data_IF_686331876419
#
_entry.id   IF_686331876419
#
_cell.length_a   1.000
_cell.length_b   1.000
_cell.length_c   1.000
_cell.angle_alpha   90.00
_cell.angle_beta   90.00
_cell.angle_gamma   90.00
#
_symmetry.space_group_name_H-M   'P 1'
#
loop_
_entity.id
_entity.type
_entity.pdbx_description
1 polymer ?
#
# COMPACT_ATOMS: atom_id res chain seq x y z
N UNK A 1 -4.97 26.39 -10.53
CA UNK A 1 -5.33 27.06 -8.94
C UNK A 1 -4.14 26.81 -8.33
N UNK A 2 -4.29 27.32 -7.20
CA UNK A 2 -3.15 27.41 -6.29
C UNK A 2 -3.32 26.45 -4.87
N UNK A 3 -2.59 25.28 -4.77
CA UNK A 3 -2.92 24.27 -3.86
C UNK A 3 -1.79 23.81 -2.81
N UNK A 4 -1.99 23.76 -1.25
CA UNK A 4 -1.16 23.40 -0.45
C UNK A 4 -1.67 21.83 -0.07
N UNK A 5 -0.37 21.40 -0.67
CA UNK A 5 -0.46 19.90 0.00
C UNK A 5 0.01 19.68 1.51
N UNK A 6 -0.51 19.04 2.22
CA UNK A 6 0.37 19.05 3.48
C UNK A 6 0.91 17.59 3.88
N UNK A 7 2.05 17.20 4.05
CA UNK A 7 2.63 16.20 3.99
C UNK A 7 2.90 15.35 2.26
N UNK A 8 4.42 15.48 2.58
CA UNK A 8 5.17 15.19 1.19
C UNK A 8 5.26 13.46 1.67
N UNK A 9 4.64 12.69 2.17
CA UNK A 9 4.53 11.43 2.18
C UNK A 9 3.88 10.61 0.72
N UNK A 10 4.25 10.00 0.89
CA UNK A 10 3.62 8.80 -0.81
C UNK A 10 2.77 9.45 -1.58
N UNK A 11 1.44 9.63 -0.37
CA UNK A 11 -0.15 10.19 -1.34
C UNK A 11 -0.05 11.38 -1.34
N UNK A 12 0.46 12.35 -0.50
CA UNK A 12 0.86 13.70 -0.80
C UNK A 12 1.90 14.28 -1.76
N UNK A 13 3.19 13.90 -2.10
CA UNK A 13 4.13 13.64 -3.28
C UNK A 13 3.55 13.43 -4.53
N UNK A 14 2.97 12.23 -4.61
CA UNK A 14 2.23 11.58 -6.02
C UNK A 14 0.85 12.10 -6.05
N UNK A 15 0.08 13.04 -5.18
CA UNK A 15 -1.27 13.82 -5.30
C UNK A 15 -0.65 15.38 -6.04
N UNK A 16 0.20 15.69 -4.98
CA UNK A 16 0.51 17.10 -5.46
C UNK A 16 1.00 16.89 -6.62
N UNK A 17 2.47 16.31 -7.23
CA UNK A 17 2.50 16.04 -8.37
C UNK A 17 1.76 15.92 -9.73
N UNK A 18 1.10 15.27 -9.76
CA UNK A 18 -0.15 14.67 -10.39
C UNK A 18 -1.09 16.24 -10.75
N UNK A 19 -0.86 16.99 -9.44
CA UNK A 19 -2.04 18.04 -9.77
C UNK A 19 -1.31 18.91 -10.46
N UNK A 20 -0.27 19.31 -9.94
CA UNK A 20 1.25 20.39 -10.37
C UNK A 20 1.48 19.56 -12.54
N UNK A 21 0.81 18.50 -12.96
CA UNK A 21 1.10 18.43 -13.95
C UNK A 21 0.02 18.66 -14.92
N UNK A 22 -1.02 19.04 -14.10
CA UNK A 22 -1.99 19.65 -14.81
C UNK A 22 -2.14 21.28 -14.54
N UNK A 23 -1.01 21.70 -14.34
CA UNK A 23 -0.88 23.33 -14.75
C UNK A 23 -1.46 23.97 -13.41
N UNK A 24 -1.62 22.61 -11.95
CA UNK A 24 -1.80 23.82 -10.92
C UNK A 24 -0.55 24.46 -10.68
N UNK A 25 -0.79 26.04 -9.66
CA UNK A 25 0.73 25.94 -8.99
C UNK A 25 0.25 25.33 -7.78
N UNK A 26 1.32 23.90 -7.15
CA UNK A 26 1.37 23.59 -5.91
C UNK A 26 2.43 23.50 -5.11
N UNK A 27 2.16 23.81 -3.86
CA UNK A 27 3.50 23.38 -2.31
C UNK A 27 2.72 22.21 -1.73
N UNK A 28 3.85 21.45 -1.65
CA UNK A 28 4.10 20.57 -1.03
C UNK A 28 4.75 20.81 0.16
N UNK A 29 4.14 20.47 1.60
CA UNK A 29 4.86 20.78 2.88
C UNK A 29 4.89 19.52 3.31
N UNK A 30 6.19 19.87 4.37
CA UNK A 30 6.70 18.83 5.39
C UNK A 30 7.35 19.58 6.58
N UNK A 31 7.17 18.61 7.18
CA UNK A 31 8.31 18.95 8.52
C UNK A 31 9.44 19.09 8.73
N UNK A 32 9.86 17.64 8.26
CA UNK A 32 10.99 17.01 7.85
C UNK A 32 12.10 17.85 6.78
N UNK A 33 12.95 18.65 7.32
CA UNK A 33 13.53 19.50 6.65
C UNK A 33 14.76 18.63 5.69
N UNK A 34 15.06 17.63 6.64
CA UNK A 34 15.84 17.12 5.05
C UNK A 34 15.57 16.28 3.99
N UNK A 35 14.42 16.17 4.35
CA UNK A 35 13.26 15.58 2.96
C UNK A 35 13.33 16.72 2.37
N UNK A 36 12.82 17.79 2.57
CA UNK A 36 12.30 19.27 1.85
C UNK A 36 14.03 19.43 0.83
N UNK A 37 14.58 19.53 1.84
CA UNK A 37 16.25 19.77 1.14
C UNK A 37 15.92 18.88 -0.14
N UNK A 38 16.15 17.44 0.11
CA UNK A 38 16.02 16.48 -1.10
C UNK A 38 15.37 16.39 -2.38
N UNK A 39 13.86 16.86 -1.91
CA UNK A 39 12.75 17.41 -2.85
C UNK A 39 13.29 17.89 -3.90
N UNK A 40 13.40 19.59 -2.96
CA UNK A 40 14.47 20.61 -3.63
C UNK A 40 15.36 20.30 -4.89
N UNK A 41 16.12 19.44 -4.45
CA UNK A 41 17.84 18.73 -5.22
C UNK A 41 17.30 17.94 -6.12
N UNK A 42 15.93 17.21 -6.46
CA UNK A 42 15.38 16.16 -6.85
C UNK A 42 15.68 15.09 -6.84
N UNK A 43 16.04 14.85 -5.68
CA UNK A 43 16.04 13.39 -4.52
C UNK A 43 14.91 12.77 -4.86
N UNK A 44 14.16 12.25 -4.84
CA UNK A 44 12.83 11.57 -4.80
C UNK A 44 12.90 10.56 -3.00
N UNK A 45 12.30 10.33 -2.25
CA UNK A 45 12.80 9.88 -1.01
C UNK A 45 11.81 9.07 -1.22
N UNK A 46 11.39 8.18 -2.39
CA UNK A 46 10.16 7.07 -2.53
C UNK A 46 10.35 6.57 -3.82
N UNK A 47 10.52 5.16 -3.84
CA UNK A 47 9.98 4.36 -5.17
C UNK A 47 8.67 4.90 -5.60
N UNK A 48 8.45 5.29 -7.05
CA UNK A 48 7.19 5.12 -7.74
C UNK A 48 7.31 5.10 -9.11
N UNK A 49 7.08 4.34 -10.08
CA UNK A 49 7.20 4.39 -11.36
C UNK A 49 6.98 5.36 -12.06
N UNK A 50 7.80 6.52 -12.61
CA UNK A 50 7.39 7.33 -13.58
C UNK A 50 7.15 8.98 -12.69
N UNK A 51 7.36 8.76 -11.56
CA UNK A 51 7.09 9.64 -10.23
C UNK A 51 8.32 10.83 -10.56
N UNK A 52 9.58 10.79 -10.45
CA UNK A 52 10.93 11.23 -10.62
C UNK A 52 11.18 12.24 -12.02
N UNK A 53 10.48 11.83 -12.74
CA UNK A 53 10.99 12.41 -14.01
C UNK A 53 9.36 13.65 -13.77
N UNK A 54 8.44 12.92 -13.56
CA UNK A 54 7.23 14.33 -13.64
C UNK A 54 7.60 15.04 -12.54
N UNK A 55 8.19 14.78 -11.19
CA UNK A 55 8.78 15.52 -10.06
C UNK A 55 9.58 17.00 -10.82
N UNK A 56 10.62 16.60 -11.65
CA UNK A 56 11.73 17.53 -12.24
C UNK A 56 11.22 18.30 -13.19
N UNK A 57 10.42 17.92 -13.77
CA UNK A 57 9.57 18.50 -14.70
C UNK A 57 8.89 19.47 -14.01
N UNK A 58 8.04 19.63 -13.20
CA UNK A 58 7.13 20.42 -12.26
C UNK A 58 7.86 21.53 -11.73
N UNK A 59 8.97 21.12 -11.16
CA UNK A 59 9.56 21.95 -10.70
C UNK A 59 10.77 22.81 -11.87
N UNK A 60 11.06 22.56 -12.81
CA UNK A 60 11.66 23.21 -13.81
C UNK A 60 10.25 24.24 -14.43
N UNK A 61 9.03 23.69 -14.64
CA UNK A 61 8.18 24.60 -15.01
C UNK A 61 7.30 25.67 -14.06
N UNK A 62 8.08 25.47 -12.64
CA UNK A 62 7.86 26.42 -11.11
C UNK A 62 6.06 26.29 -11.04
N UNK A 63 5.66 25.12 -11.41
CA UNK A 63 4.45 24.53 -10.99
C UNK A 63 4.21 23.72 -9.84
N UNK A 64 5.31 22.91 -9.12
CA UNK A 64 5.64 22.18 -7.77
C UNK A 64 6.60 22.78 -7.03
N UNK A 65 6.55 22.92 -5.91
CA UNK A 65 7.29 23.59 -5.04
C UNK A 65 7.35 22.98 -3.60
N UNK A 66 9.00 23.37 -2.92
CA UNK A 66 8.58 22.54 -1.59
C UNK A 66 9.22 22.96 -0.18
N UNK A 67 8.06 23.30 0.62
CA UNK A 67 8.51 24.03 1.96
C UNK A 67 8.64 23.53 3.27
N UNK A 68 9.07 24.25 4.55
CA UNK A 68 8.91 23.56 5.74
C UNK A 68 7.98 24.22 6.16
N UNK A 69 7.60 26.02 5.52
CA UNK A 69 6.56 26.70 6.32
C UNK A 69 5.13 26.36 5.51
N UNK A 70 4.26 25.56 6.54
CA UNK A 70 3.10 25.18 6.28
C UNK A 70 2.04 27.10 6.14
N UNK A 71 2.72 27.91 7.27
CA UNK A 71 1.96 29.29 6.96
C UNK A 71 2.38 30.47 5.94
N UNK A 72 3.32 30.25 5.34
CA UNK A 72 3.68 30.87 3.88
C UNK A 72 2.63 30.13 2.76
N UNK A 73 2.59 28.77 2.92
CA UNK A 73 2.40 27.58 1.69
C UNK A 73 0.91 27.61 1.69
N UNK A 74 0.24 28.05 2.65
CA UNK A 74 -1.35 28.83 2.94
C UNK A 74 -1.90 29.54 2.70
N UNK A 75 -1.17 30.14 2.70
CA UNK A 75 -1.74 32.25 2.47
C UNK A 75 -2.47 32.66 1.34
N UNK A 76 -2.32 31.90 -0.06
CA UNK A 76 -2.54 32.39 -1.42
C UNK A 76 -3.59 30.37 -1.60
N UNK A 77 -3.52 29.70 -0.98
CA UNK A 77 -4.15 28.52 -1.39
C UNK A 77 -5.48 28.30 -1.71
N UNK A 78 -5.98 28.31 -2.00
CA UNK A 78 -7.29 28.14 -2.46
C UNK A 78 -8.18 26.59 -2.43
N UNK A 79 -6.81 25.53 -1.81
CA UNK A 79 -7.68 24.36 -1.50
C UNK A 79 -6.08 23.67 -0.87
N UNK A 80 -6.48 23.70 0.59
CA UNK A 80 -5.23 22.71 0.88
C UNK A 80 -5.66 21.43 1.52
N UNK A 81 -4.67 20.69 0.78
CA UNK A 81 -4.98 19.04 1.32
C UNK A 81 -4.09 18.77 2.58
N UNK A 82 -4.73 17.84 3.28
CA UNK A 82 -3.98 17.02 4.52
C UNK A 82 -3.73 15.79 3.79
N UNK A 83 -2.80 15.44 3.69
CA UNK A 83 -2.08 14.42 3.01
C UNK A 83 -0.77 13.20 4.34
N UNK A 84 -1.05 13.92 5.43
CA UNK A 84 0.20 13.38 6.48
C UNK A 84 -0.34 12.08 7.00
N UNK A 85 0.74 11.35 7.50
CA UNK A 85 0.71 9.77 8.01
C UNK A 85 -0.60 9.81 8.97
N UNK A 86 -1.19 8.88 9.03
CA UNK A 86 -1.83 8.27 10.29
C UNK A 86 -1.64 6.80 10.75
N UNK A 87 -0.61 6.86 11.55
CA UNK A 87 0.17 5.55 11.68
C UNK A 87 -0.98 4.50 12.63
N UNK A 88 -1.21 3.35 13.01
CA UNK A 88 -1.86 2.36 13.55
C UNK A 88 -1.38 2.96 15.22
N UNK A 89 -1.94 3.72 15.77
CA UNK A 89 -1.40 3.03 17.26
C UNK A 89 -1.54 1.69 18.31
N UNK A 90 -1.09 1.85 19.38
CA UNK A 90 -1.09 0.80 20.10
C UNK A 90 -2.65 -0.40 20.37
N UNK A 91 -3.11 0.61 19.99
CA UNK A 91 -4.90 -0.19 20.43
C UNK A 91 -5.31 -0.58 19.17
N UNK A 92 -4.81 -0.28 17.69
CA UNK A 92 -5.20 -1.09 16.58
C UNK A 92 -5.60 0.38 15.76
N UNK A 93 -6.22 1.56 16.22
CA UNK A 93 -6.91 2.67 16.01
C UNK A 93 -6.06 3.19 14.85
N UNK A 94 -7.03 4.24 14.50
CA UNK A 94 -5.78 5.05 13.34
C UNK A 94 -5.12 6.61 14.48
N UNK A 95 -4.05 7.11 14.63
CA UNK A 95 -3.33 8.17 14.96
C UNK A 95 -3.84 9.12 14.38
N UNK A 96 -4.72 10.16 14.53
CA UNK A 96 -5.43 11.34 14.28
C UNK A 96 -3.94 12.81 14.34
N UNK A 97 -2.69 12.73 15.28
CA UNK A 97 -2.45 13.46 15.87
C UNK A 97 -1.42 14.22 15.38
N UNK A 98 -1.35 13.95 14.05
CA UNK A 98 -0.80 14.63 12.82
C UNK A 98 -2.00 15.15 12.32
N UNK A 99 -2.85 14.80 12.01
CA UNK A 99 -3.79 15.36 11.33
C UNK A 99 -4.26 16.53 12.22
N UNK A 100 -5.05 16.58 13.19
CA UNK A 100 -5.29 17.55 14.20
C UNK A 100 -4.15 18.91 14.46
N UNK A 101 -3.16 18.32 14.18
CA UNK A 101 -2.13 19.56 14.47
C UNK A 101 -2.24 20.19 12.89
N UNK A 102 -1.93 19.53 11.72
CA UNK A 102 -2.51 20.32 10.74
C UNK A 102 -3.46 21.21 10.76
N UNK A 103 -4.53 20.83 10.90
CA UNK A 103 -5.79 21.37 11.34
C UNK A 103 -6.07 22.97 12.27
N UNK A 104 -4.80 22.54 13.47
CA UNK A 104 -4.71 23.26 14.25
C UNK A 104 -3.97 24.85 13.37
N UNK A 105 -2.47 24.22 13.01
CA UNK A 105 -1.95 25.62 12.02
C UNK A 105 -2.93 25.81 10.93
N UNK A 106 -3.69 25.53 10.53
CA UNK A 106 -4.71 25.82 9.51
C UNK A 106 -5.24 27.25 10.13
N UNK A 107 -6.65 26.38 11.06
CA UNK A 107 -7.05 27.63 12.02
C UNK A 107 -5.79 28.74 12.25
N UNK A 108 -4.90 28.61 12.93
CA UNK A 108 -4.09 29.59 13.15
C UNK A 108 -3.41 30.54 12.30
N UNK A 109 -3.06 30.22 10.72
CA UNK A 109 -2.62 30.94 9.92
C UNK A 109 -3.44 31.08 8.78
N UNK A 110 -4.44 30.64 8.55
CA UNK A 110 -5.37 31.12 7.36
C UNK A 110 -6.53 32.76 7.01
N UNK A 111 -6.16 32.91 5.99
CA UNK A 111 -6.71 34.41 5.84
C UNK A 111 -7.81 34.61 4.62
N UNK A 112 -7.87 33.58 4.35
CA UNK A 112 -8.94 33.62 3.09
C UNK A 112 -10.04 32.38 2.96
N UNK A 113 -10.79 32.73 2.44
CA UNK A 113 -11.93 31.06 2.03
C UNK A 113 -11.12 30.47 1.84
N UNK A 114 -11.06 28.93 2.11
CA UNK A 114 -10.54 27.69 1.65
C UNK A 114 -11.18 26.86 1.54
N UNK A 115 -11.05 25.48 0.84
CA UNK A 115 -11.13 24.24 1.12
C UNK A 115 -10.06 23.41 1.49
N UNK A 116 -10.88 22.86 2.44
CA UNK A 116 -9.30 21.82 3.50
C UNK A 116 -10.08 20.24 2.98
N UNK A 117 -8.77 19.49 2.30
CA UNK A 117 -9.41 18.37 1.96
C UNK A 117 -8.50 17.01 3.09
N UNK A 118 -9.28 16.46 3.57
CA UNK A 118 -8.62 15.00 4.36
C UNK A 118 -8.47 14.48 3.13
N UNK A 119 -7.39 14.04 2.51
CA UNK A 119 -6.90 12.92 1.95
C UNK A 119 -6.31 11.87 2.66
N UNK A 120 -5.59 11.75 3.82
CA UNK A 120 -5.37 10.68 4.76
C UNK A 120 -6.41 9.96 4.69
N UNK A 121 -5.92 8.59 4.90
CA UNK A 121 -7.40 7.12 5.58
C UNK A 121 -7.23 7.84 7.02
N UNK A 122 -8.82 8.04 6.98
CA UNK A 122 -9.03 8.71 8.89
C UNK A 122 -10.31 7.69 9.19
N UNK A 123 -10.41 7.99 10.45
CA UNK A 123 -11.75 6.94 10.79
C UNK A 123 -13.28 8.43 10.59
N UNK A 124 -14.30 7.38 10.25
CA UNK A 124 -15.48 8.40 10.31
C UNK A 124 -15.89 9.10 11.62
N UNK A 125 -15.75 11.32 11.15
CA UNK A 125 -15.76 11.42 11.98
C UNK A 125 -14.54 12.40 12.59
N UNK A 126 -13.44 12.02 11.23
CA UNK A 126 -12.67 13.06 11.59
C UNK A 126 -12.50 14.44 11.02
N UNK A 127 -13.55 14.47 9.97
CA UNK A 127 -13.42 16.04 9.20
C UNK A 127 -14.28 16.61 10.48
N UNK A 128 -15.30 15.92 11.26
CA UNK A 128 -16.03 17.34 12.17
C UNK A 128 -14.99 17.44 13.02
N UNK A 129 -13.82 16.77 13.73
CA UNK A 129 -12.85 16.97 14.62
C UNK A 129 -11.97 18.14 13.64
N UNK A 130 -11.43 17.83 12.25
CA UNK A 130 -10.96 19.24 11.74
C UNK A 130 -11.62 20.28 11.83
N UNK A 131 -12.95 20.31 12.03
CA UNK A 131 -13.69 21.48 11.47
C UNK A 131 -13.44 22.23 13.09
N UNK A 132 -14.09 21.33 13.99
CA UNK A 132 -14.06 22.14 15.34
C UNK A 132 -12.51 22.30 15.51
N UNK A 133 -11.11 22.16 15.50
CA UNK A 133 -10.22 22.29 15.69
C UNK A 133 -9.82 23.51 14.96
N UNK A 134 -9.76 23.66 13.73
CA UNK A 134 -9.74 24.89 13.01
C UNK A 134 -10.57 26.42 13.76
N UNK A 135 -12.03 25.88 13.62
CA UNK A 135 -13.29 26.69 14.50
C UNK A 135 -12.59 27.39 15.57
N UNK A 136 -11.89 26.56 16.31
CA UNK A 136 -11.25 26.96 17.98
C UNK A 136 -10.08 28.26 17.42
N UNK A 137 -9.00 27.96 16.64
CA UNK A 137 -8.31 28.95 16.67
C UNK A 137 -8.51 29.90 15.58
N UNK A 138 -9.91 29.94 15.06
CA UNK A 138 -10.05 31.03 14.74
C UNK A 138 -10.80 32.02 15.56
N UNK A 139 -11.85 31.42 16.39
CA UNK A 139 -12.20 31.77 17.16
C UNK A 139 -11.33 32.78 18.37
N UNK A 140 -10.42 31.82 18.43
CA UNK A 140 -8.89 32.66 19.41
C UNK A 140 -8.54 33.90 19.36
N UNK A 141 -8.61 33.92 17.86
CA UNK A 141 -7.74 35.12 17.21
C UNK A 141 -9.27 36.29 17.12
N UNK A 142 -10.17 36.11 16.95
CA UNK A 142 -11.30 36.77 16.43
C UNK A 142 -11.81 36.69 14.84
N UNK A 143 -11.26 35.71 14.52
CA UNK A 143 -11.24 35.69 13.26
C UNK A 143 -12.68 34.77 12.11
N UNK A 144 -13.24 35.77 11.30
CA UNK A 144 -14.38 34.85 10.61
C UNK A 144 -14.14 34.60 9.08
N UNK A 145 -13.41 33.86 8.95
CA UNK A 145 -12.79 33.52 7.41
C UNK A 145 -13.67 31.94 6.90
N UNK A 146 -14.30 32.25 6.33
CA UNK A 146 -15.17 31.03 5.63
C UNK A 146 -14.46 29.64 5.22
N UNK A 147 -14.74 28.62 6.00
CA UNK A 147 -14.05 27.18 4.91
C UNK A 147 -15.04 26.31 5.28
N UNK A 148 -14.39 25.49 4.26
CA UNK A 148 -15.00 23.87 3.81
C UNK A 148 -14.39 22.88 4.43
N UNK A 149 -14.72 21.44 4.95
CA UNK A 149 -13.72 20.38 5.04
C UNK A 149 -14.65 19.87 3.79
N UNK A 150 -13.82 18.68 3.75
CA UNK A 150 -13.96 17.67 2.01
C UNK A 150 -12.86 16.60 2.86
N UNK A 151 -14.05 15.50 3.00
CA UNK A 151 -13.25 14.13 2.76
C UNK A 151 -13.07 13.73 1.00
N UNK A 152 -11.58 13.73 0.49
CA UNK A 152 -11.56 12.72 -0.70
C UNK A 152 -10.13 12.07 -0.39
N UNK A 153 -11.13 10.35 0.44
CA UNK A 153 -10.38 9.34 0.51
C UNK A 153 -9.03 9.28 -1.18
N UNK A 154 -8.02 8.61 -1.11
CA UNK A 154 -7.28 8.00 -2.12
C UNK A 154 -7.89 6.75 -2.60
N UNK A 155 -7.30 6.33 -3.83
CA UNK A 155 -7.14 4.56 -3.83
C UNK A 155 -6.19 4.47 -4.70
N UNK A 156 -4.81 5.28 -4.39
CA UNK A 156 -3.69 4.85 -5.41
C UNK A 156 -3.01 3.72 -4.55
N UNK A 157 -2.81 2.86 -5.97
CA UNK A 157 -2.44 1.32 -5.64
C UNK A 157 -0.79 2.19 -5.92
N UNK A 158 0.33 1.66 -4.58
CA UNK A 158 2.01 2.00 -4.88
C UNK A 158 2.55 0.86 -6.02
N UNK A 159 3.27 1.54 -6.66
CA UNK A 159 3.58 0.75 -8.05
C UNK A 159 3.03 1.09 -9.17
N UNK A 160 1.58 1.81 -9.18
CA UNK A 160 0.63 2.05 -10.21
C UNK A 160 0.26 3.36 -10.11
N UNK A 161 0.41 4.42 -8.88
CA UNK A 161 -0.37 5.31 -8.65
C UNK A 161 -0.23 6.44 -9.26
N UNK A 162 0.29 6.60 -10.12
CA UNK A 162 0.28 7.89 -11.22
C UNK A 162 -0.58 7.45 -11.81
N UNK A 163 -0.86 6.01 -12.50
CA UNK A 163 -1.49 6.25 -13.95
C UNK A 163 -3.02 6.00 -12.79
N UNK A 164 -3.40 5.09 -11.53
CA UNK A 164 -4.65 5.50 -10.50
C UNK A 164 -4.98 7.23 -10.70
N UNK A 165 -4.48 8.05 -10.36
CA UNK A 165 -4.50 9.15 -10.27
C UNK A 165 -4.36 10.08 -11.37
N UNK A 166 -3.82 9.65 -12.85
CA UNK A 166 -4.06 10.51 -13.97
C UNK A 166 -5.26 9.99 -14.87
N UNK A 167 -5.23 8.81 -14.62
CA UNK A 167 -6.66 7.85 -15.07
C UNK A 167 -7.78 7.24 -13.94
N UNK A 168 -8.33 8.02 -12.93
CA UNK A 168 -9.20 7.43 -12.04
C UNK A 168 -10.48 6.39 -12.13
N UNK A 169 -10.21 5.46 -11.81
CA UNK A 169 -11.77 4.99 -11.58
C UNK A 169 -12.98 5.21 -10.98
N UNK A 170 -12.72 6.09 -10.31
CA UNK A 170 -13.44 7.23 -9.08
C UNK A 170 -12.51 8.06 -8.39
N UNK A 171 -13.13 9.18 -8.15
CA UNK A 171 -13.24 10.16 -7.39
C UNK A 171 -14.47 10.38 -6.32
N UNK A 172 -13.85 10.04 -5.02
CA UNK A 172 -14.89 10.51 -4.19
C UNK A 172 -14.93 11.63 -3.13
N UNK A 173 -15.82 12.41 -3.14
CA UNK A 173 -15.81 13.69 -2.56
C UNK A 173 -16.89 13.82 -1.59
N UNK A 174 -16.69 13.51 -0.27
CA UNK A 174 -17.62 14.05 0.25
C UNK A 174 -17.53 15.38 0.95
N UNK A 175 -18.74 16.29 0.65
CA UNK A 175 -18.71 17.93 1.35
C UNK A 175 -19.98 17.43 1.86
N UNK A 176 -19.96 18.92 2.50
CA UNK A 176 -21.52 19.22 2.86
C UNK A 176 -22.18 20.91 2.39
N UNK A 177 -21.34 21.38 1.56
CA UNK A 177 -21.63 22.84 0.85
C UNK A 177 -21.24 22.47 -0.53
N UNK A 178 -22.01 23.23 -1.53
CA UNK A 178 -22.05 23.56 -3.05
C UNK A 178 -21.00 23.69 -3.40
N UNK A 179 -20.66 24.91 -2.67
CA UNK A 179 -19.30 25.59 -2.93
C UNK A 179 -18.18 24.95 -2.87
N UNK A 180 -17.58 23.71 -2.17
CA UNK A 180 -16.80 22.83 -2.15
C UNK A 180 -17.04 21.63 -2.92
N UNK A 181 -18.02 21.44 -3.53
CA UNK A 181 -18.28 20.46 -4.55
C UNK A 181 -17.91 20.97 -5.59
N UNK A 182 -17.92 22.56 -6.48
CA UNK A 182 -17.82 22.96 -7.46
C UNK A 182 -16.43 23.26 -7.34
N UNK A 183 -15.54 23.29 -6.32
CA UNK A 183 -13.75 23.69 -6.20
C UNK A 183 -13.51 22.11 -6.50
N UNK A 184 -14.00 21.29 -5.88
CA UNK A 184 -13.41 19.73 -6.20
C UNK A 184 -13.54 19.00 -7.59
N UNK A 185 -15.23 19.35 -7.84
CA UNK A 185 -15.07 19.12 -9.75
C UNK A 185 -13.79 20.25 -10.43
N UNK A 186 -14.29 21.37 -10.62
CA UNK A 186 -13.13 22.00 -11.10
C UNK A 186 -11.29 21.26 -11.14
N UNK A 187 -11.12 20.90 -9.94
CA UNK A 187 -9.70 20.45 -9.75
C UNK A 187 -9.72 18.96 -10.17
N UNK A 188 -10.85 17.91 -10.16
CA UNK A 188 -10.48 17.05 -10.75
C UNK A 188 -11.10 16.67 -12.33
N UNK A 189 -11.55 17.70 -12.42
CA UNK A 189 -12.38 17.80 -14.41
C UNK A 189 -11.12 17.64 -15.27
N UNK A 190 -9.55 17.59 -14.72
CA UNK A 190 -9.09 17.75 -16.13
C UNK A 190 -8.95 16.07 -16.30
N UNK A 191 -8.44 15.49 -15.08
CA UNK A 191 -8.38 13.77 -14.59
C UNK A 191 -9.54 12.85 -15.50
N UNK A 192 -10.47 13.49 -15.35
CA UNK A 192 -12.28 12.79 -15.17
C UNK A 192 -13.12 13.17 -17.29
N UNK A 193 -12.59 13.96 -17.94
CA UNK A 193 -12.80 14.32 -19.06
C UNK A 193 -13.45 13.58 -19.67
N UNK A 194 -13.10 12.63 -19.76
CA UNK A 194 -13.72 10.95 -20.67
C UNK A 194 -15.20 10.48 -20.48
N UNK A 195 -15.21 10.75 -18.92
CA UNK A 195 -17.16 10.67 -18.02
C UNK A 195 -16.49 11.35 -16.79
N UNK A 196 -17.72 11.60 -16.11
CA UNK A 196 -18.02 12.29 -14.99
C UNK A 196 -17.93 11.01 -14.17
N UNK A 197 -16.09 10.93 -13.17
CA UNK A 197 -15.85 9.68 -12.45
C UNK A 197 -15.97 10.53 -10.87
N UNK A 198 -16.68 11.79 -10.86
CA UNK A 198 -16.49 12.28 -9.25
C UNK A 198 -18.01 11.73 -8.55
N UNK A 199 -17.97 11.11 -7.47
CA UNK A 199 -18.97 10.62 -6.92
C UNK A 199 -19.04 11.42 -5.37
N UNK A 200 -20.12 12.16 -5.20
CA UNK A 200 -19.98 13.23 -4.25
C UNK A 200 -21.68 12.28 -3.75
N UNK A 201 -20.98 12.68 -2.35
CA UNK A 201 -22.01 12.45 -0.90
C UNK A 201 -21.73 13.20 0.22
N UNK A 202 -22.39 12.68 1.47
CA UNK A 202 -21.86 13.21 2.44
C UNK A 202 -20.41 12.60 3.16
N UNK A 203 -19.76 13.76 4.07
CA UNK A 203 -18.33 13.50 4.77
C UNK A 203 -18.23 12.01 5.13
N UNK A 204 -18.83 11.82 6.20
CA UNK A 204 -18.87 10.60 6.71
C UNK A 204 -19.43 9.32 5.91
N UNK A 205 -19.67 9.60 4.77
CA UNK A 205 -19.88 8.05 3.61
C UNK A 205 -18.93 7.97 3.15
N UNK A 206 -18.06 9.30 2.63
CA UNK A 206 -17.08 9.61 2.30
C UNK A 206 -15.60 8.36 2.74
N UNK A 207 -15.38 9.44 3.95
CA UNK A 207 -14.54 8.33 5.50
C UNK A 207 -14.77 6.75 5.30
N UNK A 208 -15.88 6.35 5.28
CA UNK A 208 -16.29 5.12 5.31
C UNK A 208 -16.02 4.26 4.27
N UNK A 209 -16.39 4.64 3.17
CA UNK A 209 -16.16 4.53 1.43
C UNK A 209 -14.84 3.81 1.26
N UNK A 210 -13.46 4.28 1.80
CA UNK A 210 -11.99 4.08 1.89
C UNK A 210 -11.88 2.61 2.75
N UNK A 211 -12.67 3.01 4.11
CA UNK A 211 -12.27 1.34 4.86
C UNK A 211 -13.00 0.51 4.47
N UNK A 212 -14.39 0.37 3.57
CA UNK A 212 -15.40 -0.59 3.05
C UNK A 212 -14.53 -1.39 1.60
N UNK A 213 -13.97 -0.12 0.85
CA UNK A 213 -13.49 -0.83 -0.42
C UNK A 213 -11.93 -1.69 0.12
N UNK A 214 -11.07 -0.96 1.18
CA UNK A 214 -9.83 -1.61 1.47
C UNK A 214 -10.50 -3.57 2.02
N UNK A 215 -11.42 -3.54 2.84
CA UNK A 215 -11.58 -4.63 3.70
C UNK A 215 -12.64 -5.56 2.62
N UNK A 216 -13.32 -5.06 1.45
CA UNK A 216 -13.60 -5.68 0.90
C UNK A 216 -12.21 -6.18 0.12
N UNK A 217 -11.72 -5.56 -0.44
CA UNK A 217 -10.88 -6.37 -0.96
C UNK A 217 -9.90 -7.15 -0.60
N UNK A 218 -9.39 -6.74 0.59
CA UNK A 218 -8.78 -7.42 1.92
C UNK A 218 -9.52 -9.07 2.04
N UNK A 219 -10.93 -9.11 2.32
CA UNK A 219 -11.91 -10.06 1.98
C UNK A 219 -11.62 -11.36 0.70
N UNK A 220 -11.56 -10.57 -0.52
CA UNK A 220 -11.23 -11.09 -1.82
C UNK A 220 -10.13 -11.99 -1.70
N UNK A 221 -8.94 -11.47 -1.42
CA UNK A 221 -7.44 -12.28 -1.17
C UNK A 221 -7.93 -12.87 -0.33
N UNK A 222 -8.37 -13.38 1.43
CA UNK A 222 -8.29 -14.06 2.32
C UNK A 222 -9.13 -15.16 1.66
N UNK A 223 -10.62 -14.52 1.48
CA UNK A 223 -11.59 -15.75 1.16
C UNK A 223 -10.99 -16.87 -0.02
N UNK A 224 -9.58 -16.43 -1.26
CA UNK A 224 -9.77 -17.05 -1.92
C UNK A 224 -8.30 -18.15 -1.79
N UNK A 225 -7.65 -17.39 -0.09
CA UNK A 225 -6.69 -18.12 0.22
C UNK A 225 -7.28 -19.24 0.87
N UNK A 226 -8.33 -19.11 1.95
CA UNK A 226 -9.13 -19.92 2.47
C UNK A 226 -9.53 -21.24 1.23
N UNK A 227 -9.90 -20.85 0.46
CA UNK A 227 -10.35 -21.53 -0.71
C UNK A 227 -9.03 -22.57 -1.10
N UNK A 228 -8.03 -21.94 -1.27
CA UNK A 228 -6.79 -22.84 -1.69
C UNK A 228 -6.66 -23.52 -1.22
N UNK A 229 -6.64 -23.13 0.63
CA UNK A 229 -6.03 -24.50 1.87
C UNK A 229 -7.48 -25.37 1.77
N UNK A 230 -8.44 -25.26 1.49
CA UNK A 230 -9.47 -26.49 1.46
C UNK A 230 -9.04 -27.53 0.41
N UNK A 231 -8.75 -26.40 -0.96
CA UNK A 231 -8.67 -27.23 -2.35
C UNK A 231 -7.64 -28.56 -2.15
N UNK A 232 -6.58 -27.97 -1.55
CA UNK A 232 -4.95 -28.70 -0.72
C UNK A 232 -5.94 -30.43 0.25
N UNK A 233 -6.45 -29.82 0.13
CA UNK A 233 -7.34 -30.47 1.53
C UNK A 233 -7.75 -31.68 0.87
N UNK A 234 -8.81 -31.21 -0.04
CA UNK A 234 -9.67 -32.37 -0.85
C UNK A 234 -9.66 -32.17 -2.41
N UNK A 235 -7.98 -32.17 -2.92
CA UNK A 235 -7.77 -32.63 -4.14
C UNK A 235 -7.88 -32.07 -5.31
N UNK A 236 -8.32 -30.52 -5.07
CA UNK A 236 -8.65 -29.74 -6.21
C UNK A 236 -7.25 -29.25 -6.21
N UNK A 237 -7.74 -28.53 -7.47
CA UNK A 237 -6.78 -27.21 -7.87
C UNK A 237 -7.63 -26.01 -7.74
N UNK A 238 -7.05 -25.00 -7.06
CA UNK A 238 -7.52 -23.89 -6.74
C UNK A 238 -7.12 -22.82 -8.19
N UNK A 239 -6.58 -23.44 -9.11
CA UNK A 239 -6.24 -22.20 -10.49
C UNK A 239 -7.48 -22.50 -11.39
N UNK A 240 -8.32 -23.80 -11.30
CA UNK A 240 -9.04 -24.69 -12.20
C UNK A 240 -10.57 -23.96 -10.95
N UNK A 241 -11.07 -23.64 -9.93
CA UNK A 241 -11.90 -22.85 -8.98
C UNK A 241 -11.67 -21.64 -9.61
N UNK A 242 -10.40 -20.86 -9.11
CA UNK A 242 -10.67 -19.35 -9.58
C UNK A 242 -10.71 -18.71 -10.97
N UNK A 243 -10.61 -19.82 -12.12
CA UNK A 243 -10.61 -19.65 -13.50
C UNK A 243 -12.50 -20.24 -13.11
N UNK A 244 -13.21 -20.79 -12.54
CA UNK A 244 -14.32 -21.46 -12.61
C UNK A 244 -15.13 -20.09 -12.10
N UNK A 245 -14.78 -19.74 -10.79
CA UNK A 245 -15.78 -18.20 -10.10
C UNK A 245 -15.78 -16.99 -10.78
N UNK A 246 -14.17 -16.88 -10.93
CA UNK A 246 -14.16 -15.51 -11.64
C UNK A 246 -14.49 -15.66 -12.81
N UNK A 247 -15.48 -16.41 -13.82
CA UNK A 247 -15.83 -16.20 -15.42
C UNK A 247 -16.92 -15.49 -14.27
N UNK A 248 -17.96 -15.67 -13.70
CA UNK A 248 -19.19 -14.92 -13.43
C UNK A 248 -18.24 -13.38 -13.10
N UNK A 249 -19.56 -12.50 -13.90
CA UNK A 249 -19.29 -11.17 -13.92
C UNK A 249 -19.69 -10.83 -12.70
N UNK A 250 -20.38 -10.88 -11.84
CA UNK A 250 -20.99 -10.52 -10.35
C UNK A 250 -18.98 -11.18 -9.74
N UNK A 251 -18.58 -11.43 -10.00
CA UNK A 251 -16.88 -12.15 -8.85
C UNK A 251 -16.21 -11.41 -9.73
N UNK A 252 -15.66 -11.74 -10.96
CA UNK A 252 -14.54 -11.36 -11.96
C UNK A 252 -13.35 -11.69 -10.95
N UNK A 253 -12.78 -11.10 -11.71
CA UNK A 253 -11.11 -12.17 -11.67
C UNK A 253 -10.42 -11.22 -10.70
N UNK A 254 -10.76 -9.97 -10.50
CA UNK A 254 -9.84 -9.00 -10.06
C UNK A 254 -9.81 -9.57 -7.86
N UNK A 255 -8.42 -9.32 -7.57
CA UNK A 255 -8.00 -9.45 -6.46
C UNK A 255 -8.83 -10.64 -5.76
N UNK A 256 -8.99 -12.14 -6.33
CA UNK A 256 -9.25 -13.54 -6.55
C UNK A 256 -7.71 -14.29 -6.40
N UNK A 257 -6.85 -14.01 -6.64
CA UNK A 257 -5.41 -14.79 -6.72
C UNK A 257 -4.71 -15.34 -5.48
N UNK A 258 -4.56 -16.76 -5.21
CA UNK A 258 -4.37 -17.23 -4.39
C UNK A 258 -2.76 -16.88 -4.15
N UNK A 259 -2.17 -16.88 -2.74
CA UNK A 259 -0.89 -16.74 -2.34
C UNK A 259 -0.42 -16.69 -1.09
N UNK A 260 0.77 -15.79 -0.43
CA UNK A 260 1.31 -15.49 0.80
C UNK A 260 0.80 -14.94 1.71
N UNK A 261 -0.21 -14.34 0.92
CA UNK A 261 -0.89 -13.15 2.06
C UNK A 261 -0.95 -12.00 1.87
N UNK A 262 -2.02 -11.02 2.04
CA UNK A 262 -0.94 -9.46 1.44
C UNK A 262 -0.75 -8.99 2.81
N UNK A 263 -0.08 -7.68 2.21
CA UNK A 263 0.70 -6.97 3.19
C UNK A 263 0.49 -5.50 3.01
N UNK A 264 1.95 -4.94 2.91
CA UNK A 264 1.35 -3.51 2.74
C UNK A 264 0.88 -2.29 4.17
N UNK A 265 1.02 -0.94 3.63
CA UNK A 265 1.03 -0.11 4.61
C UNK A 265 -0.98 0.47 4.25
N UNK A 266 -1.70 -0.46 4.02
CA UNK A 266 -3.18 0.21 3.60
C UNK A 266 -3.83 -0.94 4.19
N UNK A 267 -3.88 -2.37 3.09
CA UNK A 267 -4.76 -3.48 4.00
C UNK A 267 -4.84 -4.08 5.64
N UNK A 268 -3.59 -4.61 5.83
CA UNK A 268 -3.69 -4.36 7.17
C UNK A 268 -3.94 -3.49 8.32
N UNK A 269 -3.89 -2.48 8.15
CA UNK A 269 -4.06 -0.85 9.34
C UNK A 269 -5.65 -0.53 9.15
N UNK A 270 -6.02 -0.97 7.35
CA UNK A 270 -7.56 -0.56 7.49
C UNK A 270 -8.58 -1.67 8.22
N UNK A 271 -7.96 -2.66 7.78
CA UNK A 271 -8.83 -3.72 8.41
C UNK A 271 -8.88 -3.64 10.19
N UNK A 272 -7.83 -3.32 10.23
CA UNK A 272 -7.67 -3.35 11.92
C UNK A 272 -8.80 -1.95 12.35
N UNK A 273 -8.43 -0.95 11.57
CA UNK A 273 -9.17 0.21 12.34
C UNK A 273 -10.60 0.26 12.26
N UNK A 274 -10.92 -0.52 11.02
CA UNK A 274 -12.68 -0.91 10.56
C UNK A 274 -13.04 -1.72 11.83
N UNK A 275 -12.48 -2.68 12.16
CA UNK A 275 -12.87 -3.31 13.73
C UNK A 275 -12.91 -2.81 14.68
N UNK A 276 -12.03 -1.45 14.69
CA UNK A 276 -11.57 -0.79 16.18
C UNK A 276 -13.03 0.39 15.78
N UNK A 277 -12.97 0.77 14.55
CA UNK A 277 -14.10 1.45 14.28
C UNK A 277 -15.59 1.25 14.80
N UNK A 278 -15.77 -0.25 14.75
CA UNK A 278 -16.94 -1.62 14.49
C UNK A 278 -17.32 -1.57 15.94
N UNK A 279 -16.42 -1.63 17.05
CA UNK A 279 -15.96 -2.25 18.63
C UNK A 279 -16.22 -0.64 19.37
N UNK A 280 -15.99 0.22 19.09
CA UNK A 280 -16.36 1.66 19.30
C UNK A 280 -17.72 2.02 19.18
N UNK A 281 -18.62 0.69 18.59
CA UNK A 281 -19.72 1.28 18.37
C UNK A 281 -20.90 0.24 18.90
N UNK A 282 -20.20 -0.50 19.73
CA UNK A 282 -20.51 -1.48 20.41
C UNK A 282 -21.21 -2.58 18.77
N UNK A 283 -20.24 -2.65 18.10
CA UNK A 283 -20.70 -3.49 16.59
C UNK A 283 -19.38 -4.73 16.80
N UNK A 284 -19.70 -6.41 16.70
CA UNK A 284 -19.17 -7.03 16.57
C UNK A 284 -18.74 -7.68 15.36
N UNK A 285 -17.41 -7.08 14.42
CA UNK A 285 -17.50 -6.82 12.97
C UNK A 285 -17.01 -8.49 12.50
N UNK A 286 -17.62 -9.65 13.11
CA UNK A 286 -17.28 -10.84 12.82
C UNK A 286 -16.34 -10.92 11.43
N UNK A 287 -16.86 -10.65 10.38
CA UNK A 287 -16.52 -11.06 8.46
C UNK A 287 -14.78 -10.60 9.04
N UNK A 288 -14.71 -8.95 9.60
CA UNK A 288 -13.89 -8.50 9.25
C UNK A 288 -12.57 -9.01 9.84
N UNK A 289 -12.92 -9.43 11.34
CA UNK A 289 -11.81 -10.38 11.68
C UNK A 289 -11.57 -11.50 11.44
N UNK A 290 -12.46 -12.27 10.77
CA UNK A 290 -11.79 -13.47 10.16
C UNK A 290 -11.35 -13.53 8.89
N UNK A 291 -10.85 -12.14 8.12
CA UNK A 291 -10.09 -11.83 7.16
C UNK A 291 -8.73 -11.71 7.82
N UNK A 292 -8.72 -10.83 8.69
CA UNK A 292 -7.52 -11.31 9.07
C UNK A 292 -7.12 -11.90 9.78
N UNK A 293 -7.77 -13.07 10.14
CA UNK A 293 -7.16 -14.55 11.09
C UNK A 293 -6.83 -15.18 9.94
N UNK A 294 -7.64 -15.34 8.64
CA UNK A 294 -6.91 -15.98 7.77
C UNK A 294 -5.95 -15.46 6.98
N UNK A 295 -5.46 -14.52 6.90
CA UNK A 295 -4.33 -13.82 6.26
C UNK A 295 -3.29 -13.41 7.36
N UNK A 296 -3.05 -13.40 8.33
CA UNK A 296 -2.00 -14.52 9.21
C UNK A 296 -2.00 -15.90 9.61
N UNK A 297 -2.60 -16.61 9.74
CA UNK A 297 -2.32 -18.19 9.13
C UNK A 297 -2.00 -17.98 7.90
N UNK A 298 -2.22 -17.27 6.55
CA UNK A 298 -1.51 -17.41 5.16
C UNK A 298 0.07 -17.06 4.78
N UNK A 299 0.30 -16.38 5.87
CA UNK A 299 1.54 -15.57 5.57
C UNK A 299 2.83 -16.76 6.16
N UNK A 300 2.16 -17.80 7.04
CA UNK A 300 3.36 -18.70 7.19
C UNK A 300 3.15 -20.28 6.19
N UNK A 301 1.93 -20.26 5.76
CA UNK A 301 1.53 -21.18 4.48
C UNK A 301 2.59 -21.70 3.86
N UNK A 302 3.68 -21.11 3.45
CA UNK A 302 5.19 -21.18 2.42
C UNK A 302 6.17 -22.04 3.34
N UNK A 303 6.27 -21.24 4.52
CA UNK A 303 7.23 -22.20 5.95
C UNK A 303 6.64 -23.18 6.07
N UNK A 304 5.37 -23.65 6.42
CA UNK A 304 4.57 -24.46 6.90
C UNK A 304 5.01 -25.65 5.64
N UNK A 305 5.04 -25.83 4.18
CA UNK A 305 5.51 -26.56 3.24
C UNK A 305 7.20 -27.06 3.35
N UNK A 306 7.60 -25.78 3.27
CA UNK A 306 8.93 -25.72 3.39
C UNK A 306 9.27 -26.77 5.10
N UNK A 307 8.78 -26.64 5.81
CA UNK A 307 8.77 -27.46 7.26
C UNK A 307 8.41 -29.22 6.91
N UNK A 308 7.40 -29.02 6.31
CA UNK A 308 6.83 -30.50 5.75
C UNK A 308 7.93 -31.20 5.29
N UNK A 309 8.67 -30.90 4.26
CA UNK A 309 9.44 -31.37 3.04
C UNK A 309 10.84 -31.52 3.70
N UNK A 310 11.10 -30.86 4.58
CA UNK A 310 12.68 -30.62 5.04
C UNK A 310 12.50 -31.08 6.67
N UNK A 311 11.89 -30.74 6.85
CA UNK A 311 11.80 -31.20 8.92
C UNK A 311 12.08 -30.42 9.73
N UNK A 312 11.52 -30.47 10.71
CA UNK A 312 11.10 -28.93 12.22
C UNK A 312 12.67 -28.72 11.94
N UNK A 313 13.92 -29.22 12.27
CA UNK A 313 15.24 -28.63 11.97
C UNK A 313 15.76 -28.42 10.68
N UNK A 314 15.51 -27.13 10.36
CA UNK A 314 16.51 -26.86 9.14
C UNK A 314 17.64 -26.31 9.28
N UNK A 315 18.73 -26.35 10.23
CA UNK A 315 19.84 -26.51 10.88
C UNK A 315 20.87 -26.73 9.33
N UNK A 316 21.85 -26.03 9.00
CA UNK A 316 22.13 -26.54 7.56
C UNK A 316 21.77 -26.44 5.86
N UNK A 317 20.53 -26.14 6.31
CA UNK A 317 20.02 -25.84 4.87
C UNK A 317 19.84 -24.27 4.57
N UNK A 318 19.72 -24.17 3.23
CA UNK A 318 19.88 -22.49 2.85
C UNK A 318 18.55 -22.95 1.37
N UNK A 319 17.84 -21.57 1.92
CA UNK A 319 17.25 -21.02 0.90
C UNK A 319 17.41 -20.03 0.06
N UNK A 320 16.85 -19.85 -1.31
CA UNK A 320 17.08 -19.30 -1.87
C UNK A 320 15.77 -18.35 -1.97
N UNK A 321 15.94 -16.69 -1.50
CA UNK A 321 14.46 -16.32 -1.68
C UNK A 321 14.12 -15.25 -3.00
N UNK A 322 13.36 -14.82 -3.78
CA UNK A 322 12.99 -14.05 -4.88
C UNK A 322 11.98 -13.37 -4.29
N UNK A 323 12.28 -12.11 -4.06
CA UNK A 323 11.11 -10.92 -3.49
C UNK A 323 10.79 -10.91 -1.48
N UNK A 324 10.86 -9.74 -1.87
CA UNK A 324 10.76 -9.19 0.11
C UNK A 324 9.89 -7.97 -0.18
N UNK A 325 9.54 -7.47 -1.42
CA UNK A 325 8.32 -6.34 -1.19
C UNK A 325 6.95 -6.84 -0.84
N UNK A 326 6.02 -6.68 -0.13
CA UNK A 326 5.02 -7.15 -0.59
C UNK A 326 4.34 -7.27 -1.75
N UNK A 327 4.21 -7.04 -2.50
CA UNK A 327 3.85 -6.92 -4.21
C UNK A 327 4.75 -6.49 -4.88
N UNK A 328 4.94 -6.73 -6.13
CA UNK A 328 6.43 -6.05 -7.45
C UNK A 328 5.94 -4.78 -7.64
N UNK A 329 6.88 -3.57 -7.67
CA UNK A 329 6.66 -2.26 -8.30
C UNK A 329 7.00 -0.99 -6.92
N UNK A 330 7.15 -1.65 -5.73
CA UNK A 330 7.33 -0.75 -4.52
C UNK A 330 8.48 -1.20 -4.09
N UNK A 331 9.17 -1.16 -2.99
CA UNK A 331 10.00 -1.09 -2.24
C UNK A 331 9.32 -1.71 -0.52
N UNK A 332 7.84 -1.16 -0.89
CA UNK A 332 7.40 -1.26 0.72
C UNK A 332 7.33 -2.60 1.27
N UNK A 333 7.64 -3.20 2.76
CA UNK A 333 7.87 -4.13 3.48
C UNK A 333 7.25 -4.53 4.10
N UNK A 334 5.93 -3.09 4.95
CA UNK A 334 4.94 -3.43 5.64
C UNK A 334 4.42 -4.28 6.12
N UNK A 335 4.59 -4.86 6.88
CA UNK A 335 3.23 -6.48 6.87
C UNK A 335 3.70 -7.59 5.81
N UNK A 336 4.60 -7.24 4.89
CA UNK A 336 5.05 -7.80 3.70
C UNK A 336 5.34 -9.65 4.15
N UNK A 337 4.43 -10.66 3.44
CA UNK A 337 4.61 -12.11 3.75
C UNK A 337 5.85 -12.63 4.18
N UNK A 338 7.01 -12.11 3.32
CA UNK A 338 8.65 -12.23 3.13
C UNK A 338 9.22 -12.43 4.37
N UNK A 339 8.97 -11.16 5.50
CA UNK A 339 9.15 -11.14 7.04
C UNK A 339 9.03 -12.20 7.57
N UNK A 340 7.98 -12.90 7.25
CA UNK A 340 6.96 -13.77 8.37
C UNK A 340 7.68 -15.31 7.78
N UNK A 341 7.71 -15.57 6.19
CA UNK A 341 8.69 -16.57 6.16
C UNK A 341 10.18 -16.76 6.61
N UNK A 342 10.58 -15.57 6.06
CA UNK A 342 12.04 -15.35 6.52
C UNK A 342 12.39 -15.56 7.81
N UNK A 343 11.47 -15.35 9.17
CA UNK A 343 12.13 -15.22 10.40
C UNK A 343 11.93 -16.68 10.78
N UNK A 344 10.27 -17.29 10.46
CA UNK A 344 9.96 -18.88 10.56
C UNK A 344 11.56 -19.59 9.83
N UNK A 345 11.45 -19.46 8.98
CA UNK A 345 12.46 -20.08 8.90
C UNK A 345 13.98 -20.29 9.20
N UNK A 346 14.75 -19.06 9.28
CA UNK A 346 16.09 -18.56 10.32
C UNK A 346 15.44 -19.06 12.18
N UNK A 347 14.53 -18.74 12.46
CA UNK A 347 14.21 -19.50 13.99
C UNK A 347 14.19 -21.32 13.91
N UNK A 348 14.14 -21.28 13.00
CA UNK A 348 14.37 -23.12 12.86
C UNK A 348 15.60 -23.56 12.33
N UNK A 349 16.59 -22.43 12.44
CA UNK A 349 17.97 -22.98 12.31
C UNK A 349 18.47 -22.54 10.68
N UNK A 350 17.88 -22.43 9.51
CA UNK A 350 17.90 -22.37 8.38
C UNK A 350 18.92 -20.74 7.89
N UNK A 351 19.54 -20.75 6.85
CA UNK A 351 19.91 -19.64 6.54
C UNK A 351 19.42 -19.14 5.12
N UNK A 352 19.29 -18.36 5.15
CA UNK A 352 18.23 -17.46 3.80
C UNK A 352 19.33 -16.71 2.55
N UNK A 353 19.60 -17.09 1.59
CA UNK A 353 19.55 -15.98 0.76
C UNK A 353 18.70 -15.07 -0.16
N UNK A 354 18.71 -13.80 0.00
CA UNK A 354 17.27 -13.16 -0.50
C UNK A 354 18.01 -12.00 -1.82
N UNK A 355 16.87 -12.43 -2.66
CA UNK A 355 17.25 -10.93 -3.80
C UNK A 355 15.88 -10.14 -3.93
N UNK A 356 15.86 -9.19 -3.86
CA UNK A 356 14.32 -8.10 -4.47
C UNK A 356 15.08 -6.95 -5.38
N UNK A 357 14.22 -6.69 -6.50
CA UNK A 357 15.07 -5.81 -7.33
C UNK A 357 14.67 -3.73 -6.51
N UNK A 358 14.22 -4.08 -5.67
CA UNK A 358 13.72 -2.65 -4.62
C UNK A 358 14.05 -2.72 -3.36
N UNK A 359 13.33 -3.71 -2.65
CA UNK A 359 13.51 -3.84 -0.93
C UNK A 359 14.33 -4.33 -0.11
N UNK A 360 15.76 -4.95 -1.07
CA UNK A 360 16.95 -5.15 -0.46
C UNK A 360 17.03 -4.08 1.27
N UNK A 361 17.48 -2.66 0.56
CA UNK A 361 17.88 -1.79 1.62
C UNK A 361 16.72 -2.06 2.76
N UNK A 362 15.95 -1.94 2.21
CA UNK A 362 15.07 -1.90 3.32
C UNK A 362 14.39 -2.58 4.52
N UNK A 363 14.58 -4.09 3.69
CA UNK A 363 14.58 -5.34 4.73
C UNK A 363 15.95 -5.31 5.36
N UNK A 364 17.00 -4.77 4.53
CA UNK A 364 18.68 -5.11 5.40
C UNK A 364 18.47 -4.15 6.78
N UNK A 365 17.80 -2.63 6.55
CA UNK A 365 18.27 -1.42 7.97
C UNK A 365 17.03 -1.86 8.13
N UNK A 366 15.73 -1.97 8.34
CA UNK A 366 14.47 -2.09 9.25
C UNK A 366 13.91 -3.37 9.47
N UNK A 367 13.14 -4.15 8.33
CA UNK A 367 12.50 -5.05 8.90
C UNK A 367 13.45 -6.36 9.75
N UNK A 368 14.39 -6.41 8.79
CA UNK A 368 15.45 -8.21 9.16
C UNK A 368 16.69 -7.74 9.74
N UNK A 369 16.61 -6.41 10.06
CA UNK A 369 18.21 -5.58 10.75
C UNK A 369 18.05 -6.63 12.00
N UNK A 370 19.80 -7.04 11.85
CA UNK A 370 20.46 -7.67 13.27
C UNK A 370 20.10 -9.12 12.74
N UNK A 371 19.04 -9.94 12.31
CA UNK A 371 19.65 -11.33 11.71
C UNK A 371 20.76 -11.53 10.92
N UNK A 372 21.29 -12.51 11.17
CA UNK A 372 22.79 -12.78 10.99
C UNK A 372 22.61 -14.27 10.15
N UNK A 373 21.43 -14.80 9.79
CA UNK A 373 21.34 -15.95 8.89
C UNK A 373 20.94 -15.58 7.58
N UNK A 374 20.94 -14.17 7.32
CA UNK A 374 20.21 -13.98 5.77
C UNK A 374 21.79 -13.02 5.10
N UNK A 375 21.62 -13.54 4.14
CA UNK A 375 22.90 -12.93 3.06
C UNK A 375 21.68 -12.04 2.09
N UNK A 376 22.16 -11.07 1.33
CA UNK A 376 21.72 -10.32 0.34
C UNK A 376 22.50 -10.52 -1.09
N UNK A 377 22.04 -10.66 -1.83
CA UNK A 377 22.87 -11.05 -3.44
C UNK A 377 22.49 -9.69 -4.45
N UNK A 378 23.04 -9.63 -5.61
CA UNK A 378 23.02 -8.42 -6.83
C UNK A 378 22.24 -9.21 -7.72
N UNK A 379 22.07 -10.46 -7.50
CA UNK A 379 21.34 -10.66 -8.82
C UNK A 379 20.64 -12.05 -8.07
N UNK A 380 19.08 -12.12 -9.05
CA UNK A 380 18.52 -12.98 -8.83
C UNK A 380 18.92 -14.75 -8.66
N UNK A 381 19.88 -14.99 -9.68
CA UNK A 381 20.37 -16.68 -9.57
C UNK A 381 21.34 -16.32 -8.98
N UNK A 382 22.28 -16.00 -8.16
CA UNK A 382 22.92 -16.09 -6.47
C UNK A 382 22.44 -16.55 -5.75
N UNK A 383 20.96 -16.13 -5.48
CA UNK A 383 20.62 -17.02 -4.27
C UNK A 383 20.09 -18.51 -4.35
N UNK A 384 20.74 -19.02 -5.21
CA UNK A 384 20.61 -20.50 -5.67
C UNK A 384 21.95 -21.26 -5.73
N UNK A 385 22.94 -20.43 -5.18
CA UNK A 385 24.10 -20.92 -4.89
C UNK A 385 24.13 -21.50 -3.46
N UNK A 386 24.62 -23.12 -3.58
CA UNK A 386 24.38 -24.34 -2.36
C UNK A 386 23.02 -23.93 -2.15
N UNK A 387 21.67 -23.55 -2.55
CA UNK A 387 20.86 -23.23 -1.69
C UNK A 387 19.50 -25.03 -2.03
N UNK A 388 18.84 -25.14 -0.98
CA UNK A 388 18.47 -26.54 -0.99
C UNK A 388 17.16 -26.54 -1.67
N UNK A 389 16.82 -25.05 -1.76
CA UNK A 389 15.43 -24.63 -2.91
C UNK A 389 14.97 -23.56 -2.88
N UNK A 390 14.63 -22.81 -3.91
CA UNK A 390 13.80 -21.82 -4.37
C UNK A 390 12.83 -21.40 -4.04
N UNK A 391 12.49 -20.52 -3.27
CA UNK A 391 11.32 -19.37 -3.00
C UNK A 391 10.89 -18.38 -3.22
N UNK A 392 9.47 -18.54 -3.96
CA UNK A 392 9.34 -17.27 -4.76
C UNK A 392 8.21 -16.05 -3.65
N UNK A 393 8.51 -15.36 -3.22
CA UNK A 393 7.32 -14.91 -2.26
C UNK A 393 6.65 -13.23 -3.02
N UNK A 394 7.16 -12.52 -3.86
CA UNK A 394 6.85 -11.83 -4.52
C UNK A 394 7.10 -11.82 -6.08
N UNK A 395 6.08 -11.51 -7.05
CA UNK A 395 5.87 -11.91 -8.55
C UNK A 395 6.37 -10.72 -9.07
N UNK A 396 7.23 -10.30 -8.96
CA UNK A 396 8.55 -9.57 -9.76
C UNK A 396 8.28 -9.84 -11.23
N UNK A 397 8.07 -8.95 -12.47
CA UNK A 397 8.37 -9.15 -13.85
C UNK A 397 9.45 -10.49 -13.82
N UNK A 398 10.92 -9.85 -13.53
CA UNK A 398 12.03 -10.34 -14.22
C UNK A 398 12.05 -12.00 -13.40
N UNK A 399 11.07 -12.02 -12.60
CA UNK A 399 11.13 -13.42 -12.03
C UNK A 399 10.18 -14.36 -12.87
N UNK A 400 9.30 -14.05 -13.69
CA UNK A 400 7.83 -14.71 -14.72
C UNK A 400 8.74 -15.63 -15.40
N UNK A 401 9.56 -15.84 -15.63
CA UNK A 401 9.74 -16.38 -17.41
C UNK A 401 11.53 -16.68 -17.13
N UNK A 402 11.84 -17.44 -15.81
CA UNK A 402 13.41 -17.17 -15.53
C UNK A 402 13.77 -18.66 -16.21
N UNK A 403 15.57 -18.55 -16.69
CA UNK A 403 15.88 -20.29 -16.85
C UNK A 403 15.52 -21.19 -16.06
N UNK A 404 15.00 -22.15 -16.12
CA UNK A 404 14.90 -23.49 -15.45
C UNK A 404 15.81 -24.20 -15.13
N UNK A 405 16.53 -24.61 -16.34
CA UNK A 405 17.53 -25.27 -16.42
C UNK A 405 19.06 -24.30 -15.75
N UNK A 406 19.00 -23.37 -16.03
CA UNK A 406 20.19 -22.89 -14.68
C UNK A 406 19.56 -22.89 -13.22
N UNK A 407 18.39 -23.05 -12.98
CA UNK A 407 17.55 -22.70 -11.45
C UNK A 407 18.00 -24.50 -11.42
N UNK A 408 17.60 -25.70 -12.18
CA UNK A 408 17.77 -26.84 -11.80
C UNK A 408 19.33 -27.12 -11.38
N UNK A 409 20.69 -26.62 -12.05
CA UNK A 409 21.96 -26.92 -12.16
C UNK A 409 23.02 -26.17 -11.02
N UNK A 410 22.01 -24.92 -10.45
CA UNK A 410 22.65 -24.57 -9.08
C UNK A 410 22.04 -24.82 -7.91
N UNK A 411 21.01 -25.50 -8.00
CA UNK A 411 20.25 -25.78 -6.61
C UNK A 411 21.21 -27.69 -6.09
N UNK A 412 20.86 -27.43 -5.08
CA UNK A 412 21.61 -28.62 -4.30
C UNK A 412 20.37 -29.72 -5.14
N UNK A 413 18.99 -29.40 -4.52
CA UNK A 413 17.82 -30.68 -4.83
C UNK A 413 16.52 -29.27 -5.86
N UNK A 414 16.50 -29.56 -7.00
CA UNK A 414 15.46 -29.10 -7.91
C UNK A 414 14.53 -28.66 -7.02
N UNK A 415 13.99 -27.95 -5.86
CA UNK A 415 13.04 -27.55 -5.54
C UNK A 415 12.34 -26.42 -5.27
N UNK A 416 11.49 -26.18 -5.82
CA UNK A 416 10.55 -24.85 -5.91
C UNK A 416 9.36 -24.41 -5.00
N UNK A 417 9.25 -23.87 -4.23
CA UNK A 417 7.94 -23.39 -3.70
C UNK A 417 8.04 -21.95 -4.23
N UNK A 418 6.19 -22.04 -4.58
CA UNK A 418 5.91 -20.89 -5.44
C UNK A 418 4.78 -20.71 -4.73
N UNK A 419 5.40 -19.55 -3.57
CA UNK A 419 4.18 -18.37 -2.99
C UNK A 419 2.89 -17.94 -3.72
N UNK A 420 3.09 -17.71 -5.41
CA UNK A 420 2.59 -16.74 -5.83
C UNK A 420 1.81 -17.61 -7.38
N UNK A 421 2.04 -18.57 -7.49
CA UNK A 421 1.22 -19.97 -8.39
C UNK A 421 1.70 -19.22 -9.62
N UNK A 422 3.11 -18.94 -10.15
CA UNK A 422 3.38 -18.39 -11.33
C UNK A 422 3.89 -19.45 -12.27
N UNK A 423 4.36 -20.24 -11.54
CA UNK A 423 5.25 -21.69 -12.75
C UNK A 423 4.10 -22.66 -13.30
N UNK A 424 2.57 -22.76 -12.91
CA UNK A 424 1.64 -23.63 -12.67
C UNK A 424 1.77 -24.27 -14.85
N UNK A 425 2.19 -23.34 -15.69
CA UNK A 425 1.76 -23.44 -17.11
C UNK A 425 3.01 -24.37 -17.41
N UNK A 426 4.53 -24.19 -16.58
CA UNK A 426 5.86 -24.79 -17.54
C UNK A 426 6.46 -25.93 -17.02
N UNK A 427 4.65 -26.47 -16.66
CA UNK A 427 5.10 -28.42 -15.80
C UNK A 427 6.35 -28.36 -15.19
N UNK A 428 6.76 -28.16 -14.53
CA UNK A 428 8.14 -28.25 -13.63
C UNK A 428 8.48 -29.60 -12.96
N UNK A 429 7.62 -30.42 -12.86
CA UNK A 429 7.12 -32.15 -12.38
C UNK A 429 7.93 -32.42 -13.52
N UNK A 430 7.41 -32.39 -14.64
CA UNK A 430 7.72 -33.31 -15.67
C UNK A 430 9.68 -32.73 -16.24
N UNK A 431 9.65 -31.81 -16.07
CA UNK A 431 11.16 -30.88 -16.06
C UNK A 431 12.09 -31.71 -14.83
N UNK A 432 11.90 -32.68 -13.51
CA UNK A 432 11.74 -33.01 -12.76
C UNK A 432 12.70 -31.99 -11.26
N UNK A 433 11.39 -31.25 -11.05
CA UNK A 433 11.26 -30.39 -10.28
C UNK A 433 10.62 -31.01 -9.48
N UNK A 434 10.51 -30.91 -7.41
CA UNK A 434 9.71 -31.02 -6.95
C UNK A 434 9.01 -29.25 -6.56
N UNK A 435 7.93 -29.14 -6.90
CA UNK A 435 7.02 -28.16 -7.28
C UNK A 435 6.12 -27.50 -6.19
N UNK A 436 6.00 -26.57 -5.57
CA UNK A 436 5.32 -26.50 -4.48
C UNK A 436 4.48 -25.19 -4.26
N UNK A 437 2.86 -25.22 -4.72
CA UNK A 437 2.30 -24.31 -5.08
C UNK A 437 1.59 -24.15 -3.90
N UNK A 438 0.60 -23.14 -3.77
CA UNK A 438 -0.92 -22.70 -3.12
C UNK A 438 -1.59 -23.54 -3.67
N UNK A 439 -2.72 -24.25 -2.75
CA UNK A 439 -3.86 -24.62 -3.25
C UNK A 439 -3.91 -25.58 -4.07
N UNK A 440 -2.88 -26.40 -4.19
CA UNK A 440 -2.37 -27.42 -5.05
C UNK A 440 -1.94 -28.49 -4.34
N UNK A 441 -2.63 -29.92 -4.38
CA UNK A 441 -1.64 -30.85 -4.00
C UNK A 441 -0.33 -31.53 -4.24
#
# INVERSE_FOLDING_TARGET
MNLAVIGSGYVGLVSGTCFAEMGNKVICVDVNEDKIQQLKNGIIPIYEPGLSPMVLKNIKNDNLQFSTSLKESIQNASIIFIAVGTPMGDDGSADLQYVISVAKEIGKHMTNEVVIVDKSTVPVGTADKVRETIQVELDKRDSFYEFHVVSNPEFLKEGDAINDFMKPDRVVVGAYSEFAFNKMRQLYHPFTMSYDRIIEMDVRSAEMTKYAANAMLATKISFMNEIANICEKVGADVNHVRTGIGSDKRIGYSFIYPGVGYGGSCFPKDVKALKKIAEKHDYDATLITAVENVNDRQKVVISNKVVKRFGEDLSGKIFGIWGLAFKPGTDDMREAPAIYVIKELVKRGASVVAYDPKAMKESQHFYLKGEKNIRYVDSKYNVLDNANALILLTEWKEFRSPDFEEIKSQLITPIIFDGRNQYGVFNLNDKGFEYYQIGKK
#
